data_IF_104463566916
#
_entry.id   IF_104463566916
#
_cell.length_a   1.000
_cell.length_b   1.000
_cell.length_c   1.000
_cell.angle_alpha   90.00
_cell.angle_beta   90.00
_cell.angle_gamma   90.00
#
_symmetry.space_group_name_H-M   'P 1'
#
loop_
_entity.id
_entity.type
_entity.pdbx_description
1 polymer ?
#
# COMPACT_ATOMS: atom_id res chain seq x y z
N UNK A 1 0.70 -10.31 -16.05
CA UNK A 1 0.77 -9.66 -14.89
C UNK A 1 1.88 -9.58 -14.21
N UNK A 2 2.45 -9.11 -13.69
CA UNK A 2 4.01 -9.33 -13.00
C UNK A 2 3.59 -9.04 -11.28
N UNK A 3 4.49 -10.27 -10.77
CA UNK A 3 4.20 -10.38 -8.92
C UNK A 3 5.42 -9.35 -8.53
N UNK A 4 4.99 -9.16 -7.28
CA UNK A 4 5.69 -8.16 -7.01
C UNK A 4 5.94 -8.23 -5.22
N UNK A 5 6.94 -8.60 -5.03
CA UNK A 5 6.67 -8.27 -3.01
C UNK A 5 6.82 -6.91 -2.63
N UNK A 6 5.96 -6.96 -1.09
CA UNK A 6 6.30 -5.65 -0.37
C UNK A 6 6.29 -5.96 0.92
N UNK A 7 7.57 -5.57 1.61
CA UNK A 7 7.68 -5.27 2.81
C UNK A 7 6.94 -4.49 3.47
N UNK A 8 6.06 -4.78 4.78
CA UNK A 8 5.11 -4.20 5.49
C UNK A 8 5.06 -4.46 7.08
N UNK A 9 6.43 -3.84 7.36
CA UNK A 9 6.63 -4.52 8.89
C UNK A 9 6.09 -4.22 10.00
N UNK A 10 4.90 -3.00 9.69
CA UNK A 10 3.76 -2.53 10.99
C UNK A 10 2.96 -3.88 10.79
N UNK A 11 2.56 -4.63 9.57
CA UNK A 11 1.89 -5.74 9.27
C UNK A 11 1.80 -7.28 10.37
N UNK A 12 2.06 -6.63 11.48
CA UNK A 12 2.68 -7.95 11.92
C UNK A 12 1.28 -9.11 12.53
N UNK A 13 0.05 -8.54 12.97
CA UNK A 13 -1.49 -9.09 13.48
C UNK A 13 -2.04 -9.35 12.15
N UNK A 14 -2.99 -10.53 12.16
CA UNK A 14 -3.72 -10.98 11.17
C UNK A 14 -5.04 -9.63 10.89
N UNK A 15 -5.37 -8.68 11.93
CA UNK A 15 -6.06 -7.47 11.74
C UNK A 15 -5.44 -6.62 11.02
N UNK A 16 -4.12 -6.33 11.14
CA UNK A 16 -3.21 -5.72 9.81
C UNK A 16 -3.61 -5.62 8.98
N UNK A 17 -3.24 -7.31 8.79
CA UNK A 17 -3.07 -8.14 7.25
C UNK A 17 -4.61 -8.11 6.27
N UNK A 18 -5.35 -7.84 7.52
CA UNK A 18 -6.71 -7.95 6.68
C UNK A 18 -6.83 -6.30 6.32
N UNK A 19 -5.95 -5.63 6.80
CA UNK A 19 -6.79 -4.16 6.46
C UNK A 19 -5.92 -3.69 5.13
N UNK A 20 -4.49 -3.87 5.33
CA UNK A 20 -4.10 -3.86 4.17
C UNK A 20 -4.20 -4.50 2.97
N UNK A 21 -4.57 -5.95 3.17
CA UNK A 21 -5.06 -6.64 1.92
C UNK A 21 -6.55 -6.00 1.63
N UNK A 22 -7.41 -4.98 2.60
CA UNK A 22 -8.43 -4.62 1.76
C UNK A 22 -8.35 -3.27 0.72
N UNK A 23 -7.33 -2.66 1.46
CA UNK A 23 -6.83 -1.25 1.12
C UNK A 23 -6.06 -1.66 -0.20
N UNK A 24 -5.35 -3.06 -0.59
CA UNK A 24 -4.87 -3.41 -1.92
C UNK A 24 -5.75 -4.34 -2.88
N UNK A 25 -6.78 -4.83 -2.29
CA UNK A 25 -7.85 -5.71 -3.07
C UNK A 25 -8.68 -4.84 -3.76
N UNK A 26 -8.53 -3.45 -3.29
CA UNK A 26 -9.60 -2.32 -3.68
C UNK A 26 -9.54 -2.19 -5.15
N UNK A 27 -7.92 -2.25 -5.38
CA UNK A 27 -7.18 -1.52 -6.63
C UNK A 27 -7.62 -2.36 -7.74
N UNK A 28 -8.21 -1.63 -8.76
CA UNK A 28 -8.45 -2.63 -10.13
C UNK A 28 -7.11 -2.75 -10.72
N UNK A 29 -7.28 -4.62 -10.99
CA UNK A 29 -5.80 -4.87 -11.54
C UNK A 29 -4.55 -5.46 -10.77
N UNK A 30 -5.00 -5.45 -9.62
CA UNK A 30 -4.09 -6.04 -8.60
C UNK A 30 -4.74 -7.56 -7.96
N UNK A 31 -3.90 -9.00 -7.84
CA UNK A 31 -4.17 -9.76 -7.08
C UNK A 31 -3.24 -10.10 -6.17
N UNK A 32 -3.50 -10.48 -5.00
CA UNK A 32 -3.21 -10.80 -4.03
C UNK A 32 -2.80 -12.37 -4.24
N UNK A 33 -1.26 -12.84 -4.07
CA UNK A 33 -1.08 -14.04 -3.96
C UNK A 33 -0.44 -14.81 -3.23
N UNK A 34 0.07 -14.31 -1.85
CA UNK A 34 0.36 -14.42 -0.82
C UNK A 34 0.55 -13.27 0.54
N UNK A 35 0.36 -13.51 1.56
CA UNK A 35 0.19 -12.75 2.99
C UNK A 35 0.54 -13.22 3.79
N UNK A 36 1.50 -12.45 4.26
CA UNK A 36 2.21 -12.73 5.36
C UNK A 36 3.09 -11.50 6.66
N UNK A 37 2.70 -12.25 7.80
CA UNK A 37 3.23 -11.34 8.53
C UNK A 37 4.43 -10.28 8.09
N UNK A 38 4.59 -8.31 8.10
CA UNK A 38 5.73 -8.60 7.60
C UNK A 38 5.88 -8.15 5.96
N UNK A 39 4.56 -8.77 5.35
CA UNK A 39 5.18 -9.38 4.15
C UNK A 39 4.12 -9.42 2.90
N UNK A 40 3.90 -8.83 1.99
CA UNK A 40 2.39 -9.06 1.02
C UNK A 40 3.23 -9.58 -0.17
N UNK A 41 2.65 -10.62 -0.96
CA UNK A 41 2.84 -10.61 -2.48
C UNK A 41 1.75 -10.58 -3.83
N UNK A 42 1.80 -9.62 -4.29
CA UNK A 42 0.74 -9.40 -5.15
C UNK A 42 1.19 -9.28 -6.52
N UNK A 43 0.12 -9.54 -7.30
CA UNK A 43 0.36 -9.28 -8.73
C UNK A 43 -0.35 -8.41 -9.52
N UNK A 44 0.21 -7.69 -10.63
CA UNK A 44 -0.13 -6.50 -10.85
C UNK A 44 0.27 -6.97 -11.99
N UNK A 45 -0.89 -5.54 -12.88
CA UNK A 45 -0.80 -5.38 -14.20
C UNK A 45 -0.20 -4.84 -15.17
N UNK A 46 0.84 -3.81 -14.37
CA UNK A 46 1.41 -2.90 -15.16
C UNK A 46 2.36 -2.48 -13.80
N UNK A 47 3.42 -1.66 -13.84
CA UNK A 47 4.19 -0.88 -13.06
C UNK A 47 3.24 0.39 -12.22
N UNK A 48 2.52 0.94 -13.34
CA UNK A 48 1.94 2.40 -12.30
C UNK A 48 1.05 1.62 -11.27
N UNK A 49 0.03 -0.17 -11.35
CA UNK A 49 -0.40 -0.28 -10.28
C UNK A 49 0.19 -0.89 -9.42
N UNK A 50 1.56 -1.05 -9.45
CA UNK A 50 2.28 -1.34 -8.08
C UNK A 50 2.27 0.27 -7.48
N UNK A 51 2.72 1.11 -8.01
CA UNK A 51 2.97 2.65 -7.11
C UNK A 51 1.32 3.01 -6.90
N UNK A 52 0.08 2.69 -7.18
CA UNK A 52 -1.12 2.89 -6.72
C UNK A 52 -1.38 2.20 -5.26
N UNK A 53 -0.61 0.43 -5.36
CA UNK A 53 -0.72 -0.37 -4.30
C UNK A 53 0.19 0.03 -3.24
N UNK A 54 1.84 0.77 -3.44
CA UNK A 54 2.25 1.40 -1.96
C UNK A 54 1.72 2.41 -1.20
N UNK A 55 0.73 3.48 -2.66
CA UNK A 55 0.63 4.77 -1.88
C UNK A 55 -0.70 4.55 -1.12
N UNK A 56 -1.70 3.19 -1.57
CA UNK A 56 -2.90 2.93 -0.97
C UNK A 56 -2.75 2.50 0.80
N UNK A 57 -1.76 1.54 0.34
CA UNK A 57 -0.64 1.05 1.79
C UNK A 57 -0.42 1.93 2.55
N UNK A 58 0.27 3.29 2.02
CA UNK A 58 0.70 4.62 3.37
C UNK A 58 -0.72 5.12 3.78
N UNK A 59 -1.65 5.36 2.48
CA UNK A 59 -3.09 6.00 2.94
C UNK A 59 -3.68 5.37 4.01
N UNK A 60 -3.45 4.17 4.02
CA UNK A 60 -3.82 2.91 4.88
C UNK A 60 -3.22 2.91 6.42
N UNK A 61 -1.96 3.93 6.85
CA UNK A 61 -0.86 4.38 7.68
C UNK A 61 -0.34 3.38 8.06
N UNK A 62 0.08 2.41 6.83
CA UNK A 62 1.28 1.22 6.63
C UNK A 62 2.38 1.82 5.75
N UNK A 63 4.02 1.53 6.46
CA UNK A 63 4.98 2.02 5.89
C UNK A 63 5.44 0.69 4.88
N UNK A 64 5.97 0.85 4.19
CA UNK A 64 6.31 0.04 2.31
C UNK A 64 7.64 0.31 2.95
N UNK A 65 8.24 -0.76 2.84
CA UNK A 65 10.43 -1.38 2.34
C UNK A 65 10.20 -1.54 1.56
N UNK A 66 10.46 -0.14 0.24
CA UNK A 66 10.49 -0.48 -1.29
C UNK A 66 11.11 0.34 -2.19
N UNK A 67 10.97 1.53 -1.83
CA UNK A 67 11.25 2.45 -2.52
C UNK A 67 12.50 2.91 -3.02
N UNK A 68 13.00 2.62 -4.13
CA UNK A 68 13.32 3.14 -5.23
C UNK A 68 12.54 4.93 -5.27
N UNK A 69 13.04 6.11 -4.85
CA UNK A 69 12.76 6.92 -4.81
C UNK A 69 11.84 7.70 -5.91
N UNK A 70 10.73 8.29 -5.47
CA UNK A 70 10.34 9.55 -5.89
C UNK A 70 9.34 10.09 -4.55
N UNK A 71 9.91 10.96 -3.59
CA UNK A 71 9.22 11.87 -3.46
C UNK A 71 8.54 13.26 -4.18
N UNK A 72 7.41 13.56 -4.08
CA UNK A 72 6.79 14.59 -4.64
C UNK A 72 5.72 14.67 -3.92
N UNK A 73 5.85 15.34 -2.76
CA UNK A 73 5.06 16.19 -1.45
C UNK A 73 4.04 16.57 -2.89
N UNK A 74 2.43 16.57 -2.52
CA UNK A 74 1.61 17.68 -2.60
C UNK A 74 0.83 17.66 -1.01
N UNK A 75 1.75 18.22 -0.01
CA UNK A 75 0.88 19.08 1.17
C UNK A 75 -0.07 20.06 0.57
N UNK A 76 -0.85 20.34 1.53
CA UNK A 76 -1.89 21.07 1.56
C UNK A 76 -3.70 21.41 0.76
N UNK A 77 -4.70 21.63 1.64
CA UNK A 77 -5.25 22.35 1.80
C UNK A 77 -6.48 22.05 2.39
N UNK A 78 -6.81 22.43 3.96
CA UNK A 78 -6.76 24.16 4.59
C UNK A 78 -8.12 23.90 5.43
N UNK A 79 -8.34 24.11 6.68
CA UNK A 79 -9.62 24.69 7.55
C UNK A 79 -9.67 24.62 8.83
N UNK A 80 -8.88 25.47 8.96
CA UNK A 80 -9.49 25.89 10.54
C UNK A 80 -10.70 26.79 10.51
N UNK A 81 -11.56 26.03 11.40
CA UNK A 81 -12.64 27.36 12.34
C UNK A 81 -13.16 26.37 13.82
N UNK A 82 -12.66 27.18 14.29
CA UNK A 82 -13.48 26.69 15.80
C UNK A 82 -14.19 27.57 16.12
N UNK A 83 -15.52 26.85 16.45
CA UNK A 83 -16.74 27.76 17.02
C UNK A 83 -17.58 26.90 17.29
#
# INVERSE_FOLDING_TARGET
MKQFKISVPDMQSTHCQTRVSNAVKDINGVQIDNLQAGEITVSVASEDTKEEVVKAIEKAGYSVSGKENCDTSEKSKGGCCSK
#
